data_IF_817292909364
#
_entry.id   IF_817292909364
#
_cell.length_a   1.000
_cell.length_b   1.000
_cell.length_c   1.000
_cell.angle_alpha   90.00
_cell.angle_beta   90.00
_cell.angle_gamma   90.00
#
_symmetry.space_group_name_H-M   'P 1'
#
loop_
_entity.id
_entity.type
_entity.pdbx_description
1 polymer ?
#
# COMPACT_ATOMS: atom_id res chain seq x y z
N UNK A 1 12.79 -8.11 -25.93
CA UNK A 1 11.27 -9.17 -25.16
C UNK A 1 11.40 -10.34 -25.30
N UNK A 2 11.07 -11.21 -24.35
CA UNK A 2 10.33 -12.49 -24.63
C UNK A 2 9.15 -12.48 -25.26
N UNK A 3 8.87 -13.38 -26.69
CA UNK A 3 7.39 -13.78 -27.14
C UNK A 3 7.01 -15.24 -25.56
N UNK A 4 5.72 -15.11 -25.54
CA UNK A 4 5.31 -15.81 -25.24
C UNK A 4 3.35 -16.30 -25.55
N UNK A 5 3.41 -17.08 -25.82
CA UNK A 5 1.97 -17.90 -26.36
C UNK A 5 1.49 -18.28 -25.41
N UNK A 6 -0.26 -17.72 -25.41
CA UNK A 6 -1.11 -18.28 -24.60
C UNK A 6 -2.30 -18.65 -25.19
N UNK A 7 -2.83 -20.00 -24.24
CA UNK A 7 -3.99 -20.31 -24.43
C UNK A 7 -4.95 -20.06 -23.74
N UNK A 8 -6.21 -19.39 -24.36
CA UNK A 8 -7.49 -18.73 -23.85
C UNK A 8 -8.58 -19.15 -24.77
N UNK A 9 -9.43 -19.28 -23.57
CA UNK A 9 -10.75 -19.37 -24.30
C UNK A 9 -11.31 -18.47 -25.66
N UNK A 10 -11.72 -18.78 -26.31
CA UNK A 10 -12.07 -17.98 -27.55
C UNK A 10 -12.91 -17.14 -27.24
N UNK A 11 -14.26 -17.69 -26.63
CA UNK A 11 -15.16 -16.37 -26.16
C UNK A 11 -14.45 -15.18 -25.38
N UNK A 12 -13.97 -15.75 -24.06
CA UNK A 12 -12.93 -14.99 -23.72
C UNK A 12 -12.52 -13.62 -23.95
N UNK A 13 -11.40 -14.35 -24.97
CA UNK A 13 -10.90 -13.46 -25.91
C UNK A 13 -11.10 -12.64 -26.58
N UNK A 14 -12.08 -12.59 -27.55
CA UNK A 14 -12.95 -11.94 -28.38
C UNK A 14 -13.63 -10.93 -27.28
N UNK A 15 -14.37 -11.12 -26.01
CA UNK A 15 -14.58 -9.97 -25.29
C UNK A 15 -13.45 -9.18 -24.75
N UNK A 16 -12.15 -9.61 -24.11
CA UNK A 16 -11.32 -9.02 -24.01
C UNK A 16 -10.94 -7.82 -24.68
N UNK A 17 -10.58 -8.42 -26.55
CA UNK A 17 -10.33 -7.48 -27.59
C UNK A 17 -11.44 -6.54 -27.25
N UNK A 18 -12.16 -6.82 -27.47
CA UNK A 18 -13.37 -5.96 -27.29
C UNK A 18 -13.51 -4.75 -26.03
N UNK A 19 -13.06 -4.97 -24.75
CA UNK A 19 -12.80 -3.76 -23.90
C UNK A 19 -11.70 -3.19 -24.33
N UNK A 20 -10.19 -3.96 -24.74
CA UNK A 20 -9.12 -3.27 -24.82
C UNK A 20 -9.58 -2.17 -26.46
N UNK A 21 -10.09 -2.47 -27.16
CA UNK A 21 -10.74 -1.98 -28.29
C UNK A 21 -11.48 -0.42 -27.65
N UNK A 22 -12.50 -0.63 -26.92
CA UNK A 22 -13.45 0.46 -26.56
C UNK A 22 -12.40 1.17 -25.26
N UNK A 23 -11.34 0.87 -24.56
CA UNK A 23 -10.83 1.69 -23.72
C UNK A 23 -9.53 2.73 -24.55
N UNK A 24 -9.18 1.99 -25.56
CA UNK A 24 -7.84 2.54 -26.30
C UNK A 24 -8.00 3.28 -27.34
N UNK A 25 -9.30 2.63 -28.07
CA UNK A 25 -9.41 2.67 -29.26
C UNK A 25 -8.52 2.23 -30.55
N UNK A 26 -8.18 1.34 -30.18
CA UNK A 26 -7.45 0.51 -31.13
C UNK A 26 -6.61 -1.12 -30.09
N UNK A 27 -6.60 -2.35 -30.81
CA UNK A 27 -5.76 -3.38 -30.48
C UNK A 27 -4.28 -3.07 -30.44
N UNK A 28 -3.25 -2.24 -31.09
CA UNK A 28 -2.08 -2.20 -30.76
C UNK A 28 -1.73 -2.62 -28.98
N UNK A 29 -2.68 -2.03 -28.31
CA UNK A 29 -2.69 -2.35 -26.83
C UNK A 29 -2.36 -3.59 -26.52
N UNK A 30 -3.29 -5.12 -26.91
CA UNK A 30 -3.81 -6.32 -26.40
C UNK A 30 -2.66 -6.72 -25.75
N UNK A 31 -1.13 -6.39 -26.40
CA UNK A 31 -0.35 -7.55 -25.32
C UNK A 31 0.26 -6.91 -24.08
N UNK A 32 0.21 -5.43 -24.04
CA UNK A 32 -0.13 -4.78 -23.06
C UNK A 32 -1.23 -4.49 -22.01
N UNK A 33 -1.85 -4.52 -22.30
CA UNK A 33 -3.41 -5.32 -21.45
C UNK A 33 -2.77 -6.59 -20.63
N UNK A 34 -2.95 -7.51 -21.72
CA UNK A 34 -2.36 -8.91 -20.91
C UNK A 34 -1.51 -8.95 -20.05
N UNK A 35 -0.65 -8.05 -19.93
CA UNK A 35 0.92 -8.06 -19.51
C UNK A 35 0.45 -7.52 -18.07
N UNK A 36 -0.32 -6.11 -17.99
CA UNK A 36 -0.87 -5.49 -16.79
C UNK A 36 -1.68 -6.57 -16.22
N UNK A 37 -2.71 -6.94 -16.67
CA UNK A 37 -3.65 -8.22 -16.03
C UNK A 37 -2.85 -9.41 -15.40
N UNK A 38 -1.66 -9.87 -16.00
CA UNK A 38 -0.51 -10.72 -15.19
C UNK A 38 0.29 -10.27 -14.10
N UNK A 39 0.54 -9.04 -14.34
CA UNK A 39 1.21 -8.14 -13.23
C UNK A 39 0.03 -7.92 -12.09
N UNK A 40 -1.26 -7.85 -12.36
CA UNK A 40 -2.12 -7.30 -11.23
C UNK A 40 -2.36 -8.57 -10.61
N UNK A 41 -2.49 -9.68 -10.94
CA UNK A 41 -2.34 -11.13 -10.18
C UNK A 41 -1.23 -11.51 -9.68
N UNK A 42 0.12 -10.99 -10.36
CA UNK A 42 1.35 -11.25 -9.50
C UNK A 42 1.46 -10.43 -8.30
N UNK A 43 0.91 -9.21 -8.38
CA UNK A 43 0.97 -8.27 -7.68
C UNK A 43 0.45 -8.95 -6.30
N UNK A 44 -0.62 -9.26 -6.07
CA UNK A 44 -1.11 -9.72 -4.78
C UNK A 44 -0.13 -10.57 -4.59
N UNK A 45 0.51 -11.93 -5.44
CA UNK A 45 1.06 -12.82 -5.13
C UNK A 45 2.90 -12.39 -4.02
N UNK A 46 3.26 -11.02 -4.92
CA UNK A 46 4.33 -10.51 -4.59
C UNK A 46 4.66 -9.72 -2.89
N UNK A 47 2.90 -9.32 -3.28
CA UNK A 47 2.87 -8.33 -1.56
C UNK A 47 2.97 -9.79 -0.96
N UNK A 48 1.78 -10.97 -1.00
CA UNK A 48 2.20 -11.68 -0.03
C UNK A 48 3.73 -12.32 0.29
N UNK A 49 4.05 -12.57 -0.67
CA UNK A 49 5.70 -12.90 -0.81
C UNK A 49 6.59 -11.63 0.17
N UNK A 50 6.64 -10.38 -0.26
CA UNK A 50 7.21 -9.32 0.49
C UNK A 50 6.52 -9.61 2.40
N UNK A 51 5.83 -9.57 2.08
CA UNK A 51 5.30 -9.66 3.82
C UNK A 51 5.52 -10.89 4.55
N UNK A 52 5.76 -12.04 4.02
CA UNK A 52 6.49 -13.33 4.52
C UNK A 52 7.87 -13.36 4.80
N UNK A 53 8.84 -12.70 3.85
CA UNK A 53 10.01 -12.30 3.90
C UNK A 53 10.58 -11.09 4.96
N UNK A 54 9.64 -10.22 5.27
CA UNK A 54 9.14 -9.54 6.44
C UNK A 54 9.12 -9.50 7.84
N UNK A 55 8.40 -11.08 7.94
CA UNK A 55 8.10 -11.91 9.23
C UNK A 55 6.83 -11.54 9.12
N UNK A 56 5.82 -10.53 8.58
CA UNK A 56 4.45 -9.89 8.66
C UNK A 56 3.22 -10.76 8.14
N UNK A 57 2.46 -11.40 8.96
CA UNK A 57 1.66 -12.28 8.99
C UNK A 57 0.33 -11.48 8.44
N UNK A 58 -0.22 -11.76 7.08
CA UNK A 58 -0.86 -10.91 6.52
C UNK A 58 -2.15 -10.96 6.67
N UNK A 59 -2.76 -12.32 7.47
CA UNK A 59 -3.58 -12.49 7.94
C UNK A 59 -3.87 -11.70 9.45
N UNK A 60 -3.07 -10.98 10.05
CA UNK A 60 -3.43 -10.37 10.94
C UNK A 60 -3.88 -8.63 10.89
N UNK A 61 -5.20 -8.31 9.81
CA UNK A 61 -5.65 -7.47 9.51
C UNK A 61 -5.81 -6.62 11.15
N UNK A 62 -5.16 -5.90 12.22
CA UNK A 62 -5.05 -5.46 13.31
C UNK A 62 -6.03 -4.39 12.73
N UNK A 63 -7.16 -4.22 13.09
CA UNK A 63 -7.97 -2.75 13.53
C UNK A 63 -7.47 -1.87 13.96
N UNK A 64 -7.26 -0.49 13.18
CA UNK A 64 -6.96 0.82 13.50
C UNK A 64 -7.09 0.72 15.16
N UNK A 65 -8.16 0.20 16.13
CA UNK A 65 -8.73 0.14 17.45
C UNK A 65 -7.50 -0.62 18.02
N UNK A 66 -6.57 -2.14 17.57
CA UNK A 66 -5.56 -2.87 18.03
C UNK A 66 -4.19 -2.11 18.18
N UNK A 67 -4.07 -1.83 16.80
CA UNK A 67 -2.71 -0.91 17.17
C UNK A 67 -2.74 0.49 17.89
N UNK A 68 -4.02 1.40 18.23
CA UNK A 68 -4.40 2.31 19.16
C UNK A 68 -3.53 1.82 20.41
N UNK A 69 -4.24 0.40 20.65
CA UNK A 69 -4.09 -0.15 21.99
C UNK A 69 -2.78 -0.65 22.01
N UNK A 70 -1.78 -1.06 21.30
CA UNK A 70 -0.44 -1.89 20.81
C UNK A 70 0.31 -0.69 21.05
N UNK A 71 0.31 0.38 20.94
CA UNK A 71 1.15 1.85 20.57
C UNK A 71 1.41 2.17 22.14
N UNK A 72 3.32 2.13 22.22
CA UNK A 72 3.94 1.99 23.09
C UNK A 72 3.43 3.44 23.66
N UNK A 73 3.12 3.52 25.02
CA UNK A 73 2.56 4.79 25.54
C UNK A 73 3.98 5.48 26.00
N UNK A 74 4.28 6.88 25.79
CA UNK A 74 5.21 7.65 26.04
C UNK A 74 4.94 7.57 27.72
N UNK A 75 6.30 7.05 28.24
CA UNK A 75 6.16 7.57 30.05
C UNK A 75 6.74 8.70 30.03
N UNK A 76 6.08 9.60 30.57
CA UNK A 76 6.81 10.97 30.98
C UNK A 76 5.12 11.92 31.14
N UNK A 77 5.94 13.40 31.39
CA UNK A 77 4.14 14.32 31.31
C UNK A 77 3.78 14.55 29.66
N UNK A 78 2.91 14.94 29.86
CA UNK A 78 2.52 15.34 28.47
C UNK A 78 3.84 16.10 28.15
N UNK A 79 3.45 16.27 26.45
CA UNK A 79 5.03 17.05 26.08
C UNK A 79 4.53 18.62 26.48
N UNK A 80 3.12 19.03 26.33
CA UNK A 80 2.38 20.23 26.33
C UNK A 80 2.71 20.95 28.15
N UNK A 81 2.70 19.94 28.93
CA UNK A 81 3.32 20.24 30.05
C UNK A 81 4.68 20.54 30.71
N UNK A 82 5.89 19.70 29.88
CA UNK A 82 7.38 20.14 29.07
C UNK A 82 7.11 21.80 28.22
N UNK A 83 6.57 21.58 27.68
CA UNK A 83 7.05 23.03 26.92
C UNK A 83 6.36 24.04 28.04
N UNK A 84 5.06 24.26 28.64
CA UNK A 84 4.75 25.05 29.59
C UNK A 84 5.75 25.31 30.65
N UNK A 85 6.35 23.93 31.28
CA UNK A 85 7.67 24.11 32.05
C UNK A 85 8.49 25.33 31.79
N UNK A 86 9.03 24.80 30.14
CA UNK A 86 10.18 25.06 29.61
C UNK A 86 10.01 26.68 29.25
N UNK A 87 9.01 27.37 29.31
CA UNK A 87 8.19 28.68 28.90
C UNK A 87 8.16 29.59 30.49
N UNK A 88 7.62 28.98 31.29
CA UNK A 88 7.44 29.18 32.81
C UNK A 88 9.17 30.07 33.18
N UNK A 89 10.08 29.12 32.94
CA UNK A 89 11.84 29.05 33.48
C UNK A 89 12.45 30.48 32.34
N UNK A 90 11.86 30.60 31.28
CA UNK A 90 12.20 31.59 30.52
C UNK A 90 12.13 32.72 30.94
N UNK A 91 10.21 33.27 31.31
CA UNK A 91 10.27 33.68 31.98
C UNK A 91 10.65 34.64 33.21
N UNK A 92 10.73 33.67 34.35
CA UNK A 92 11.73 33.67 35.26
C UNK A 92 13.20 34.40 35.33
N UNK A 93 13.71 33.79 34.11
CA UNK A 93 15.45 34.28 33.95
C UNK A 93 15.57 35.38 33.05
N UNK A 94 14.36 35.82 32.80
CA UNK A 94 13.80 37.37 32.12
C UNK A 94 13.44 38.76 33.05
N UNK A 95 13.32 38.44 33.90
CA UNK A 95 12.99 39.42 35.04
C UNK A 95 14.20 39.75 35.97
N UNK A 96 14.44 41.19 35.92
CA UNK A 96 15.73 41.75 36.61
C UNK A 96 15.38 42.00 38.45
#
# INVERSE_FOLDING_TARGET
>A
MKKVSLYLDDKLWIKFKEVVLRRHGTLRKLSNEVENVLRASLVEENIEEAFKAMDLDVKVVSSPEDVKRSRPKLQGPSSELLIRKMRGMRIDEGLP
#
